data_IF_411339846255
#
_entry.id   IF_411339846255
#
_cell.length_a   1.000
_cell.length_b   1.000
_cell.length_c   1.000
_cell.angle_alpha   90.00
_cell.angle_beta   90.00
_cell.angle_gamma   90.00
#
_symmetry.space_group_name_H-M   'P 1'
#
loop_
_entity.id
_entity.type
_entity.pdbx_description
1 polymer ?
#
# COMPACT_ATOMS: atom_id res chain seq x y z
N UNK A 1 -19.05 2.08 15.90
CA UNK A 1 -17.76 1.20 16.00
C UNK A 1 -16.44 1.52 15.11
N UNK A 2 -15.51 1.59 15.98
CA UNK A 2 -13.98 2.10 15.12
C UNK A 2 -13.88 0.67 14.87
N UNK A 3 -12.86 0.48 13.92
CA UNK A 3 -12.66 -0.50 12.76
C UNK A 3 -11.38 -0.54 12.24
N UNK A 4 -10.57 -1.27 12.00
CA UNK A 4 -9.11 -0.70 11.74
C UNK A 4 -8.87 -1.95 11.01
N UNK A 5 -8.74 -2.05 9.62
CA UNK A 5 -7.67 -2.18 8.87
C UNK A 5 -6.03 -2.13 8.89
N UNK A 6 -5.09 -2.97 9.17
CA UNK A 6 -3.99 -3.13 9.29
C UNK A 6 -3.39 -3.22 8.13
N UNK A 7 -2.57 -2.78 7.04
CA UNK A 7 -2.00 -2.96 5.71
C UNK A 7 -0.35 -2.51 5.61
N UNK A 8 -0.21 -4.22 5.52
CA UNK A 8 1.27 -3.90 5.32
C UNK A 8 1.41 -3.93 3.91
N UNK A 9 2.06 -2.61 3.57
CA UNK A 9 2.53 -2.61 2.38
C UNK A 9 4.14 -2.83 1.77
N UNK A 10 4.48 -3.26 0.50
CA UNK A 10 5.32 -2.90 0.16
C UNK A 10 6.48 -5.16 -0.17
N UNK A 11 5.34 -6.29 0.29
CA UNK A 11 5.29 -7.37 0.51
C UNK A 11 5.49 -7.94 -0.81
N UNK A 12 6.41 -8.76 -1.13
CA UNK A 12 7.73 -8.92 -2.14
C UNK A 12 8.94 -8.48 -2.76
N UNK A 13 8.92 -7.20 -2.28
CA UNK A 13 10.21 -6.32 -2.12
C UNK A 13 11.50 -6.94 -2.29
N UNK A 14 11.93 -7.50 -0.91
CA UNK A 14 12.46 -8.40 -0.27
C UNK A 14 12.28 -9.33 0.25
N UNK A 15 13.02 -10.59 1.14
CA UNK A 15 12.96 -11.74 1.79
C UNK A 15 12.80 -11.42 3.36
N UNK A 16 13.67 -10.29 3.40
CA UNK A 16 13.73 -9.94 4.90
C UNK A 16 12.44 -8.84 5.58
N UNK A 17 11.77 -8.18 4.27
CA UNK A 17 10.66 -7.76 4.14
C UNK A 17 9.25 -8.52 4.54
N UNK A 18 9.67 -9.65 3.35
CA UNK A 18 8.31 -10.80 3.63
C UNK A 18 8.39 -11.27 5.17
N UNK A 19 9.82 -11.86 5.16
CA UNK A 19 9.54 -12.52 6.98
C UNK A 19 9.21 -11.40 7.90
N UNK A 20 9.50 -9.98 8.16
CA UNK A 20 8.62 -9.11 8.66
C UNK A 20 7.35 -8.78 9.01
N UNK A 21 6.87 -9.02 7.55
CA UNK A 21 5.43 -8.71 7.21
C UNK A 21 4.86 -9.92 7.73
N UNK A 22 5.34 -11.05 7.45
CA UNK A 22 4.12 -12.17 7.54
C UNK A 22 4.74 -12.79 9.38
N UNK A 23 5.54 -12.10 10.04
CA UNK A 23 5.58 -12.05 11.73
C UNK A 23 4.72 -11.44 11.86
N UNK A 24 4.32 -10.28 11.74
CA UNK A 24 3.11 -9.19 12.19
C UNK A 24 1.83 -9.56 11.58
N UNK A 25 1.72 -11.02 10.55
CA UNK A 25 0.48 -11.17 10.31
C UNK A 25 -0.01 -12.36 11.29
N UNK A 26 1.64 -13.28 12.05
CA UNK A 26 1.35 -14.06 12.43
C UNK A 26 0.82 -13.51 13.90
N UNK A 27 1.82 -12.33 14.56
CA UNK A 27 1.26 -11.63 15.76
C UNK A 27 -0.61 -10.77 15.69
N UNK A 28 -0.86 -11.18 14.74
CA UNK A 28 -2.31 -10.76 15.10
C UNK A 28 -2.58 -9.22 14.76
N UNK A 29 -1.36 -8.50 14.25
CA UNK A 29 -1.16 -6.87 14.77
C UNK A 29 -1.46 -6.20 13.04
N UNK A 30 -1.73 -7.48 11.95
CA UNK A 30 -1.50 -7.03 10.62
C UNK A 30 -2.63 -7.99 9.70
N UNK A 31 -3.66 -7.37 9.16
CA UNK A 31 -4.80 -7.97 8.96
C UNK A 31 -5.20 -7.58 7.33
N UNK A 32 -4.24 -6.94 6.54
CA UNK A 32 -4.20 -6.98 5.49
C UNK A 32 -2.99 -6.77 4.95
N UNK A 33 -2.45 -6.98 3.68
CA UNK A 33 -0.59 -7.23 2.98
C UNK A 33 -1.08 -7.01 1.43
N UNK A 34 -0.08 -6.02 1.01
CA UNK A 34 -0.14 -5.23 -0.47
C UNK A 34 0.83 -6.18 -1.28
N UNK A 35 0.62 -6.80 -2.24
CA UNK A 35 1.37 -7.62 -2.61
C UNK A 35 2.32 -6.61 -4.20
N UNK A 36 3.50 -6.64 -4.29
CA UNK A 36 3.81 -5.97 -5.47
C UNK A 36 4.72 -7.62 -6.17
N UNK A 37 3.98 -8.10 -7.23
CA UNK A 37 4.17 -8.53 -8.07
C UNK A 37 5.49 -8.94 -8.92
N UNK A 38 6.04 -7.64 -9.47
CA UNK A 38 6.99 -7.73 -10.10
C UNK A 38 8.22 -7.07 -8.89
N UNK A 39 7.97 -7.01 -7.48
CA UNK A 39 9.46 -7.54 -6.89
C UNK A 39 10.27 -8.49 -6.75
N UNK A 40 11.22 -8.75 -6.40
CA UNK A 40 12.31 -9.37 -6.62
C UNK A 40 12.25 -10.80 -5.62
N UNK A 41 11.27 -10.71 -4.90
CA UNK A 41 10.91 -12.12 -3.54
C UNK A 41 9.38 -11.77 -3.63
N UNK A 42 8.58 -11.95 -4.51
CA UNK A 42 7.55 -12.19 -5.14
C UNK A 42 7.47 -13.89 -4.90
N UNK A 43 8.23 -14.87 -5.19
CA UNK A 43 8.28 -16.15 -5.03
C UNK A 43 8.08 -16.66 -3.92
N UNK A 44 9.07 -16.19 -2.96
CA UNK A 44 8.90 -16.10 -1.23
C UNK A 44 7.61 -15.73 -1.09
N UNK A 45 7.30 -14.88 -0.94
CA UNK A 45 5.41 -14.20 -0.93
C UNK A 45 4.57 -15.52 -0.68
N UNK A 46 4.25 -16.32 -2.39
CA UNK A 46 3.96 -17.34 -2.80
C UNK A 46 4.18 -18.87 -1.55
N UNK A 47 5.51 -18.85 -1.70
CA UNK A 47 5.61 -19.85 -0.66
C UNK A 47 5.43 -19.47 0.64
N UNK A 48 5.19 -18.38 1.72
CA UNK A 48 4.76 -18.12 2.70
C UNK A 48 2.97 -17.94 2.68
N UNK A 49 2.22 -17.77 1.40
CA UNK A 49 1.13 -17.59 1.45
C UNK A 49 0.45 -19.18 1.45
N UNK A 50 1.05 -20.26 1.01
CA UNK A 50 0.83 -21.14 0.60
C UNK A 50 0.83 -22.44 1.96
N UNK A 51 1.68 -21.68 2.89
CA UNK A 51 2.41 -22.39 4.06
C UNK A 51 1.25 -22.03 4.89
N UNK A 52 0.87 -20.88 4.63
CA UNK A 52 -0.04 -19.83 5.80
C UNK A 52 -1.49 -20.58 6.34
N UNK A 53 -2.03 -20.89 7.13
CA UNK A 53 -3.29 -21.62 6.86
C UNK A 53 -4.43 -20.70 7.78
N UNK A 54 -4.30 -19.17 8.03
CA UNK A 54 -5.03 -18.28 8.52
C UNK A 54 -6.45 -17.76 7.59
N UNK A 55 -7.29 -17.66 8.22
CA UNK A 55 -8.19 -16.89 6.92
C UNK A 55 -8.49 -15.60 7.69
N UNK A 56 -7.89 -14.95 8.52
CA UNK A 56 -8.15 -13.99 8.92
C UNK A 56 -7.22 -12.29 8.14
N UNK A 57 -6.41 -12.56 6.91
CA UNK A 57 -5.53 -11.75 6.56
C UNK A 57 -6.57 -11.02 4.67
N UNK A 58 -6.49 -10.11 4.63
CA UNK A 58 -6.62 -9.92 3.12
C UNK A 58 -5.18 -9.93 2.37
N UNK A 59 -5.35 -10.07 1.34
CA UNK A 59 -4.21 -9.57 0.30
C UNK A 59 -4.85 -9.19 -0.66
N UNK A 60 -3.58 -7.96 -1.09
CA UNK A 60 -4.09 -6.84 -2.64
C UNK A 60 -3.04 -6.93 -3.46
N UNK A 61 -2.87 -6.49 -4.13
CA UNK A 61 -2.43 -5.88 -5.49
C UNK A 61 -1.58 -4.74 -4.92
N UNK A 62 -0.64 -4.59 -4.86
CA UNK A 62 -0.05 -3.66 -4.86
C UNK A 62 0.82 -3.04 -6.21
N UNK A 63 -0.09 -1.94 -6.69
CA UNK A 63 0.40 -1.70 -8.18
C UNK A 63 1.47 -1.09 -8.08
N UNK A 64 2.67 -0.91 -9.36
CA UNK A 64 3.65 -0.36 -9.35
C UNK A 64 3.90 0.26 -10.56
N UNK A 65 4.72 1.17 -10.64
CA UNK A 65 5.07 2.31 -11.69
C UNK A 65 6.26 3.20 -11.81
N UNK A 66 6.66 2.62 -10.38
CA UNK A 66 8.15 3.42 -10.16
C UNK A 66 9.43 2.71 -10.13
N UNK A 67 9.06 1.43 -9.56
CA UNK A 67 10.76 1.05 -9.32
C UNK A 67 10.65 -0.39 -9.92
N UNK A 68 11.88 -0.89 -10.10
CA UNK A 68 12.13 -2.26 -10.68
C UNK A 68 11.56 -2.45 -11.99
N UNK A 69 11.70 -4.20 -12.45
CA UNK A 69 11.25 -4.14 -14.30
C UNK A 69 9.93 -4.44 -14.05
N UNK A 70 9.11 -3.57 -15.38
CA UNK A 70 7.76 -3.91 -15.71
C UNK A 70 7.45 -5.42 -15.77
N UNK A 71 6.43 -5.91 -16.05
CA UNK A 71 6.13 -7.63 -16.57
C UNK A 71 5.98 -7.08 -17.83
N UNK A 72 5.04 -6.42 -18.32
CA UNK A 72 5.23 -6.11 -19.84
C UNK A 72 6.05 -5.36 -20.65
N UNK A 73 6.15 -6.35 -21.55
CA UNK A 73 7.44 -5.81 -22.41
C UNK A 73 7.49 -4.83 -23.19
N UNK A 74 8.68 -4.06 -23.52
CA UNK A 74 8.15 -2.87 -24.25
C UNK A 74 7.90 -1.87 -24.59
N UNK A 75 7.53 -1.52 -22.96
CA UNK A 75 6.94 -0.27 -22.31
C UNK A 75 7.71 1.27 -22.74
N UNK A 76 7.75 1.96 -22.99
CA UNK A 76 8.41 3.33 -23.54
C UNK A 76 8.05 4.40 -22.59
N UNK A 77 6.58 4.47 -22.39
CA UNK A 77 6.61 5.70 -21.49
C UNK A 77 6.71 5.96 -19.86
N UNK A 78 6.48 4.64 -19.52
CA UNK A 78 6.73 4.62 -18.28
C UNK A 78 8.43 4.05 -17.25
N UNK A 79 8.89 3.40 -18.82
CA UNK A 79 10.33 3.33 -17.90
C UNK A 79 11.63 4.04 -18.77
N UNK A 80 13.11 3.81 -18.38
CA UNK A 80 14.05 4.17 -18.80
C UNK A 80 14.57 3.76 -19.95
N UNK A 81 15.83 3.96 -20.36
CA UNK A 81 16.66 3.09 -21.47
C UNK A 81 16.73 1.85 -21.07
N UNK A 82 17.58 1.68 -19.92
CA UNK A 82 17.24 0.38 -19.29
C UNK A 82 16.34 -0.79 -19.62
N UNK A 83 15.11 -0.36 -19.66
CA UNK A 83 13.79 -0.82 -19.55
C UNK A 83 13.24 -0.87 -18.19
N UNK A 84 13.85 -0.58 -17.39
CA UNK A 84 13.23 -0.48 -16.09
C UNK A 84 12.65 0.78 -15.39
N UNK A 85 11.17 0.74 -14.90
CA UNK A 85 10.40 1.95 -14.18
C UNK A 85 11.53 3.22 -13.77
N UNK A 86 10.83 4.81 -14.25
CA UNK A 86 12.02 5.38 -14.15
C UNK A 86 12.15 5.98 -12.59
N UNK A 87 12.10 5.22 -11.55
CA UNK A 87 11.92 6.02 -10.13
C UNK A 87 11.09 7.06 -9.58
N UNK A 88 10.44 7.24 -8.77
CA UNK A 88 9.66 7.63 -7.52
C UNK A 88 9.48 9.13 -8.92
N UNK A 89 10.37 9.95 -8.65
CA UNK A 89 10.24 11.13 -8.94
C UNK A 89 10.36 11.64 -9.91
N UNK A 90 10.37 10.66 -11.15
CA UNK A 90 10.08 10.97 -12.49
C UNK A 90 8.81 10.54 -13.09
N UNK A 91 8.21 9.61 -12.46
CA UNK A 91 7.42 8.99 -12.77
C UNK A 91 6.24 9.80 -12.32
N UNK A 92 6.38 10.24 -10.76
CA UNK A 92 5.32 11.09 -10.21
C UNK A 92 5.26 12.24 -11.65
N UNK A 93 6.09 13.05 -11.46
CA UNK A 93 5.90 13.63 -12.37
C UNK A 93 5.38 13.79 -14.01
N UNK A 94 5.85 12.47 -14.36
CA UNK A 94 4.80 12.01 -15.76
C UNK A 94 3.36 11.73 -15.56
N UNK A 95 3.29 10.95 -14.17
CA UNK A 95 1.84 10.28 -14.08
C UNK A 95 0.81 11.73 -13.58
N UNK A 96 1.32 12.92 -13.30
CA UNK A 96 0.38 14.25 -13.14
C UNK A 96 0.09 14.62 -14.16
N UNK A 97 0.23 14.27 -15.72
CA UNK A 97 -0.27 15.00 -16.84
C UNK A 97 -1.19 13.33 -17.47
N UNK A 98 -2.60 14.16 -17.75
CA UNK A 98 -3.47 13.36 -17.86
C UNK A 98 -3.40 13.91 -19.34
N UNK A 99 -3.70 12.73 -20.39
CA UNK A 99 -4.29 12.92 -21.85
C UNK A 99 -3.01 12.44 -22.97
N UNK A 100 -2.34 11.69 -22.23
CA UNK A 100 -1.24 10.83 -23.16
C UNK A 100 -1.82 9.26 -23.23
N UNK A 101 -2.66 9.29 -24.23
CA UNK A 101 -3.06 8.06 -24.91
C UNK A 101 -2.07 6.78 -24.75
N UNK A 102 -0.68 7.13 -24.82
CA UNK A 102 0.30 5.48 -25.22
C UNK A 102 1.01 5.85 -23.57
N UNK A 103 1.14 6.72 -22.70
CA UNK A 103 1.61 6.36 -21.57
C UNK A 103 0.31 5.99 -20.76
N UNK A 104 -0.63 6.27 -21.22
CA UNK A 104 -2.57 5.91 -20.56
C UNK A 104 -2.53 4.52 -20.80
N UNK A 105 -2.28 3.89 -22.22
CA UNK A 105 -2.05 2.56 -22.57
C UNK A 105 -1.23 1.19 -21.87
N UNK A 106 0.00 2.13 -21.81
CA UNK A 106 0.70 1.17 -21.30
C UNK A 106 1.02 1.07 -19.67
N UNK A 107 0.19 2.02 -19.02
CA UNK A 107 -0.44 2.01 -17.75
C UNK A 107 -1.52 0.78 -17.57
N UNK A 108 -2.34 0.69 -18.22
CA UNK A 108 -3.16 -0.20 -18.39
C UNK A 108 -2.84 -1.42 -18.83
N UNK A 109 -1.98 -2.18 -19.96
CA UNK A 109 -1.34 -3.11 -20.11
C UNK A 109 -0.55 -3.23 -18.44
N UNK A 110 0.79 -3.02 -18.18
CA UNK A 110 1.28 -3.27 -17.32
C UNK A 110 0.36 -3.66 -15.94
N UNK A 111 -0.63 -3.27 -15.48
CA UNK A 111 -1.85 -3.24 -14.79
C UNK A 111 -2.36 -4.39 -14.56
N UNK A 112 -2.87 -4.89 -15.91
CA UNK A 112 -3.41 -6.01 -16.53
C UNK A 112 -2.58 -7.07 -15.83
N UNK A 113 -1.14 -6.64 -16.55
CA UNK A 113 0.05 -8.51 -16.29
C UNK A 113 0.02 -7.89 -14.64
N UNK A 114 0.18 -7.26 -14.07
CA UNK A 114 0.37 -7.36 -12.99
C UNK A 114 -0.70 -8.36 -11.89
N UNK A 115 -1.83 -7.56 -12.14
CA UNK A 115 -3.07 -8.49 -11.74
C UNK A 115 -3.03 -10.01 -11.87
N UNK A 116 -2.48 -9.98 -13.12
CA UNK A 116 -3.22 -11.48 -14.09
C UNK A 116 -1.98 -12.49 -13.22
N UNK A 117 -1.12 -12.02 -13.18
CA UNK A 117 0.52 -12.51 -12.47
C UNK A 117 -0.01 -13.14 -10.84
N UNK A 118 -0.57 -12.35 -10.29
CA UNK A 118 -1.18 -12.26 -8.89
C UNK A 118 -2.74 -13.45 -8.96
N UNK A 119 -3.45 -12.95 -10.08
CA UNK A 119 -4.37 -14.42 -10.34
C UNK A 119 -3.61 -15.40 -10.99
N UNK A 120 -2.82 -16.12 -11.75
CA UNK A 120 -2.53 -16.86 -11.96
C UNK A 120 -1.65 -18.10 -10.85
N UNK A 121 -0.90 -17.17 -10.18
CA UNK A 121 -0.83 -17.29 -8.24
C UNK A 121 -1.44 -18.13 -7.97
N UNK A 122 -2.94 -17.72 -8.22
CA UNK A 122 -3.64 -18.18 -7.28
C UNK A 122 -4.50 -17.42 -6.04
N UNK A 123 -3.90 -16.09 -6.07
CA UNK A 123 -4.18 -15.70 -4.90
C UNK A 123 -5.34 -14.52 -5.18
N UNK A 124 -6.10 -14.70 -4.18
CA UNK A 124 -7.46 -13.28 -4.39
C UNK A 124 -7.02 -12.62 -4.23
N UNK A 125 -7.77 -11.29 -4.96
CA UNK A 125 -7.43 -10.20 -4.78
C UNK A 125 -8.47 -9.35 -4.48
N UNK A 126 -8.03 -9.42 -3.03
CA UNK A 126 -9.53 -8.13 -1.98
C UNK A 126 -9.78 -6.82 -1.86
N UNK A 127 -8.31 -6.48 -2.13
CA UNK A 127 -8.28 -4.77 -2.61
C UNK A 127 -7.21 -4.39 -3.25
N UNK A 128 -7.28 -3.02 -4.18
CA UNK A 128 -5.81 -2.57 -4.92
C UNK A 128 -5.53 -1.72 -4.13
N UNK A 129 -3.82 -1.49 -4.35
CA UNK A 129 -3.52 0.29 -4.01
C UNK A 129 -2.28 0.44 -4.59
N UNK A 130 -1.67 1.25 -4.77
CA UNK A 130 -0.36 1.57 -5.65
C UNK A 130 1.10 1.71 -4.85
N UNK A 131 1.87 1.17 -4.85
CA UNK A 131 3.62 1.87 -4.33
C UNK A 131 3.63 2.74 -4.67
N UNK A 132 3.75 3.80 -3.61
CA UNK A 132 4.25 5.29 -3.97
C UNK A 132 2.48 5.99 -4.09
N UNK A 133 1.54 5.49 -4.02
CA UNK A 133 0.11 5.74 -4.16
C UNK A 133 0.26 6.00 -5.74
N UNK A 134 0.59 5.58 -6.58
CA UNK A 134 0.50 5.70 -8.27
C UNK A 134 -0.70 5.33 -8.74
N UNK A 135 -1.74 4.68 -8.50
CA UNK A 135 -3.14 4.27 -8.90
C UNK A 135 -3.74 5.65 -8.35
N UNK A 136 -3.84 6.47 -7.92
CA UNK A 136 -4.64 7.52 -7.90
C UNK A 136 -4.51 9.19 -8.53
N UNK A 137 -3.26 8.95 -9.34
CA UNK A 137 -2.39 9.96 -10.20
C UNK A 137 -3.58 10.37 -11.59
N UNK A 138 -2.96 11.29 -12.01
CA UNK A 138 -4.38 11.43 -13.01
C UNK A 138 -4.25 11.11 -14.34
N UNK A 139 -3.68 10.26 -14.83
CA UNK A 139 -2.67 9.33 -15.78
C UNK A 139 -3.53 7.72 -15.56
N UNK A 140 -3.50 7.90 -14.18
CA UNK A 140 -3.47 6.50 -13.59
C UNK A 140 -5.07 6.02 -13.03
N UNK A 141 -5.57 6.92 -12.52
CA UNK A 141 -6.56 6.39 -11.96
C UNK A 141 -7.76 5.86 -12.48
N UNK A 142 -8.21 6.55 -14.16
CA UNK A 142 -8.83 5.73 -14.59
C UNK A 142 -8.86 3.86 -15.67
N UNK A 143 -7.19 3.84 -15.26
CA UNK A 143 -6.81 2.65 -15.74
C UNK A 143 -6.64 1.33 -14.35
N UNK A 144 -6.69 2.27 -13.02
CA UNK A 144 -7.66 1.86 -11.58
C UNK A 144 -8.56 1.97 -11.48
N UNK A 145 -9.33 2.28 -11.73
CA UNK A 145 -10.70 1.77 -11.47
C UNK A 145 -11.60 0.88 -12.64
N UNK A 146 -10.92 0.53 -14.05
CA UNK A 146 -11.19 0.34 -15.09
C UNK A 146 -10.54 -1.29 -14.45
N UNK A 147 -9.61 -1.90 -13.73
CA UNK A 147 -9.00 -2.67 -13.41
C UNK A 147 -9.95 -3.57 -12.35
N UNK A 148 -10.36 -2.70 -11.59
CA UNK A 148 -10.79 -2.73 -10.63
C UNK A 148 -12.47 -3.25 -10.97
N UNK A 149 -12.71 -2.83 -11.61
CA UNK A 149 -14.27 -3.56 -12.39
C UNK A 149 -14.03 -4.77 -12.69
N UNK A 150 -12.64 -4.67 -14.13
CA UNK A 150 -12.64 -5.89 -14.88
C UNK A 150 -12.46 -7.40 -14.28
N UNK A 151 -11.31 -7.62 -12.88
CA UNK A 151 -10.94 -8.52 -12.17
C UNK A 151 -11.82 -8.19 -10.86
N UNK A 152 -12.69 -7.77 -10.43
CA UNK A 152 -13.64 -8.06 -9.63
C UNK A 152 -12.62 -7.50 -8.29
N UNK A 153 -12.13 -6.47 -8.21
CA UNK A 153 -11.06 -6.23 -7.16
C UNK A 153 -12.28 -5.32 -6.51
N UNK A 154 -12.85 -5.67 -5.08
CA UNK A 154 -14.07 -5.16 -4.15
C UNK A 154 -13.64 -3.03 -4.23
N UNK A 155 -12.30 -3.16 -3.30
CA UNK A 155 -12.05 -2.23 -2.41
C UNK A 155 -10.37 -1.46 -3.22
N UNK A 156 -10.55 -0.20 -3.43
CA UNK A 156 -9.46 0.65 -4.10
C UNK A 156 -9.18 1.49 -2.61
N UNK A 157 -8.15 1.65 -2.34
CA UNK A 157 -7.29 2.80 -1.76
C UNK A 157 -7.67 3.96 -1.86
N UNK A 158 -7.87 4.79 -0.79
CA UNK A 158 -7.87 6.41 -1.22
C UNK A 158 -7.35 7.01 -0.11
N UNK A 159 -5.98 7.35 0.23
CA UNK A 159 -4.63 7.98 0.83
C UNK A 159 -5.30 9.24 1.27
N UNK A 160 -6.22 9.69 1.61
CA UNK A 160 -7.16 10.88 2.06
C UNK A 160 -6.70 10.83 3.89
N UNK A 161 -5.99 11.04 3.96
CA UNK A 161 -4.93 11.50 5.37
C UNK A 161 -5.22 12.68 5.76
N UNK A 162 -6.31 12.66 6.30
CA UNK A 162 -6.07 15.17 7.22
C UNK A 162 -4.83 15.17 7.93
N UNK A 163 -4.49 16.21 8.18
CA UNK A 163 -3.24 16.64 9.15
C UNK A 163 -3.57 16.19 10.62
N UNK A 164 -2.82 15.91 10.99
CA UNK A 164 -2.81 15.48 12.68
C UNK A 164 -2.87 17.00 13.36
N UNK A 165 -3.96 17.07 14.51
CA UNK A 165 -4.56 17.97 14.69
C UNK A 165 -3.67 18.98 16.22
N UNK A 166 -2.35 17.74 16.02
CA UNK A 166 -1.40 18.64 16.88
C UNK A 166 -0.06 19.60 16.28
N UNK A 167 0.08 20.80 16.52
CA UNK A 167 1.16 21.53 16.16
C UNK A 167 2.67 20.15 15.37
N UNK A 168 2.39 20.10 14.26
CA UNK A 168 3.78 19.41 13.62
C UNK A 168 4.54 19.85 13.92
N UNK A 169 5.71 18.51 14.10
CA UNK A 169 7.23 19.04 14.35
C UNK A 169 7.45 19.77 13.35
N UNK A 170 8.36 20.58 13.22
CA UNK A 170 9.03 21.63 12.19
C UNK A 170 9.94 21.08 11.51
N UNK A 171 10.23 19.57 11.61
CA UNK A 171 11.14 18.31 11.06
C UNK A 171 10.26 18.09 9.49
N UNK A 172 9.01 18.23 9.76
CA UNK A 172 8.16 17.34 8.82
C UNK A 172 7.61 18.12 7.78
N UNK A 173 8.39 19.00 7.14
CA UNK A 173 7.88 19.45 6.06
C UNK A 173 7.45 19.05 4.48
N UNK A 174 8.49 17.94 4.44
CA UNK A 174 8.43 17.22 3.36
C UNK A 174 7.42 16.13 3.31
N UNK A 175 7.38 15.21 4.39
CA UNK A 175 6.29 14.51 4.29
C UNK A 175 4.63 15.38 4.15
N UNK A 176 4.81 16.73 5.36
CA UNK A 176 3.33 17.00 5.15
C UNK A 176 3.07 17.62 3.26
N UNK A 177 3.77 17.87 3.00
CA UNK A 177 3.89 18.49 1.33
C UNK A 177 3.69 16.84 0.44
N UNK A 178 4.06 16.08 0.88
CA UNK A 178 3.91 14.59 0.05
C UNK A 178 2.44 14.38 0.37
N UNK A 179 2.03 14.42 1.95
CA UNK A 179 0.64 13.64 2.49
C UNK A 179 -0.43 15.22 1.84
N UNK A 180 0.15 16.18 1.90
CA UNK A 180 -1.28 16.78 1.45
C UNK A 180 -1.51 17.09 -0.19
N UNK A 181 -0.15 16.49 -0.90
CA UNK A 181 -0.34 16.48 -2.26
C UNK A 181 -1.42 15.09 -2.36
N UNK A 182 -1.15 13.78 -1.68
CA UNK A 182 -1.94 12.29 -1.97
C UNK A 182 -3.31 12.62 -1.60
N UNK A 183 -3.78 13.55 -0.47
CA UNK A 183 -5.16 13.83 -0.20
C UNK A 183 -5.62 14.57 -1.24
N UNK A 184 -4.96 15.73 -2.05
CA UNK A 184 -5.66 16.38 -2.91
C UNK A 184 -6.16 15.22 -4.47
N UNK A 185 -4.74 14.41 -4.45
CA UNK A 185 -5.23 13.53 -5.36
C UNK A 185 -6.31 12.42 -5.02
N UNK A 186 -6.65 12.25 -3.80
CA UNK A 186 -7.42 11.10 -3.34
C UNK A 186 -8.57 11.72 -3.39
N UNK A 187 -9.12 12.78 -3.43
CA UNK A 187 -10.01 13.51 -3.31
C UNK A 187 -10.60 13.80 -4.21
N UNK A 188 -10.00 14.23 -5.43
CA UNK A 188 -10.15 13.98 -7.40
C UNK A 188 -10.24 12.56 -6.94
N UNK A 189 -9.47 11.17 -6.89
CA UNK A 189 -9.76 9.50 -7.04
C UNK A 189 -11.22 9.23 -7.08
N UNK A 190 -11.68 10.14 -5.65
CA UNK A 190 -12.79 9.38 -4.67
C UNK A 190 -13.77 9.69 -5.86
N UNK A 191 -13.92 10.72 -6.69
CA UNK A 191 -15.58 11.05 -7.33
C UNK A 191 -15.25 10.06 -8.42
N UNK A 192 -14.31 9.23 -9.13
CA UNK A 192 -14.33 8.42 -10.29
C UNK A 192 -14.43 6.92 -9.53
N UNK A 193 -13.95 6.32 -8.47
CA UNK A 193 -14.22 5.75 -7.29
C UNK A 193 -15.47 5.29 -6.82
N UNK A 194 -16.02 6.69 -6.49
CA UNK A 194 -17.63 6.36 -5.91
C UNK A 194 -18.55 6.13 -7.30
N UNK A 195 -18.53 6.50 -8.47
CA UNK A 195 -18.88 6.36 -9.61
C UNK A 195 -18.81 5.35 -10.00
N UNK A 196 -18.14 4.54 -9.48
CA UNK A 196 -18.01 2.95 -9.89
C UNK A 196 -18.18 1.56 -9.75
N UNK A 197 -18.79 1.92 -8.24
CA UNK A 197 -19.63 0.61 -7.54
C UNK A 197 -18.40 0.16 -6.82
N UNK A 198 -17.37 0.59 -7.12
CA UNK A 198 -16.13 0.05 -6.03
C UNK A 198 -16.22 0.86 -4.63
N UNK A 199 -15.32 -0.10 -4.19
CA UNK A 199 -15.63 0.38 -2.31
C UNK A 199 -14.18 1.18 -2.13
N UNK A 200 -14.22 1.94 -1.22
CA UNK A 200 -12.76 2.82 -0.22
C UNK A 200 -13.29 2.74 1.18
N UNK A 201 -12.44 2.68 2.10
CA UNK A 201 -12.34 2.55 3.62
C UNK A 201 -13.08 4.04 3.36
N UNK A 202 -13.54 4.30 4.77
CA UNK A 202 -14.24 5.65 4.81
C UNK A 202 -13.22 6.26 5.50
N UNK A 203 -11.87 5.75 6.02
CA UNK A 203 -10.56 7.02 6.57
C UNK A 203 -9.72 6.34 6.18
N UNK A 204 -8.25 7.19 6.03
CA UNK A 204 -6.89 6.52 5.82
C UNK A 204 -6.06 6.79 7.18
N UNK A 205 -5.27 6.12 7.55
CA UNK A 205 -3.84 6.95 7.92
C UNK A 205 -2.74 6.41 7.75
N UNK A 206 -1.45 6.74 8.26
CA UNK A 206 -0.01 6.30 8.02
C UNK A 206 0.67 7.14 7.34
N UNK A 207 0.21 8.03 6.55
CA UNK A 207 1.38 9.22 5.59
C UNK A 207 2.11 10.14 6.72
N UNK A 208 1.86 10.23 7.63
CA UNK A 208 2.42 10.99 8.74
C UNK A 208 3.12 9.67 9.65
N UNK A 209 2.87 8.76 9.70
CA UNK A 209 3.70 8.21 10.77
C UNK A 209 4.70 7.17 9.80
N UNK A 210 4.61 7.20 8.48
CA UNK A 210 5.88 6.28 7.60
C UNK A 210 6.83 6.55 7.67
N UNK A 211 7.72 5.70 8.43
CA UNK A 211 9.45 6.54 8.55
C UNK A 211 9.31 7.36 9.84
N UNK A 212 8.60 7.07 10.43
CA UNK A 212 8.76 7.74 11.64
C UNK A 212 7.46 7.26 13.09
N UNK A 213 7.13 5.88 12.71
CA UNK A 213 6.67 5.51 13.51
C UNK A 213 7.43 5.38 15.15
N UNK A 214 6.69 5.75 15.93
CA UNK A 214 6.72 5.47 17.49
C UNK A 214 5.27 4.99 18.41
N UNK A 215 5.61 4.22 19.27
CA UNK A 215 4.35 3.54 20.63
C UNK A 215 3.96 5.48 20.42
N UNK A 216 4.40 6.42 21.28
CA UNK A 216 3.12 8.08 21.42
C UNK A 216 2.66 8.39 19.88
N UNK A 217 3.29 8.25 18.64
CA UNK A 217 2.18 8.76 17.43
C UNK A 217 1.45 7.90 17.15
N UNK A 218 2.05 6.60 17.22
CA UNK A 218 0.60 5.47 17.12
C UNK A 218 -0.49 5.37 18.02
N UNK A 219 -0.21 5.34 19.43
CA UNK A 219 -1.11 5.31 20.62
C UNK A 219 -2.08 7.38 19.70
N UNK A 220 -1.34 8.19 19.74
CA UNK A 220 -1.93 9.24 19.05
C UNK A 220 -2.80 9.49 18.19
N UNK A 221 -2.76 8.46 16.92
CA UNK A 221 -3.24 8.35 16.06
C UNK A 221 -4.46 7.49 16.12
N UNK A 222 -4.43 6.17 16.86
CA UNK A 222 -5.32 5.19 17.02
C UNK A 222 -6.47 6.37 18.13
N UNK A 223 -6.07 7.14 18.75
CA UNK A 223 -7.04 7.66 19.53
C UNK A 223 -7.73 8.27 19.33
N UNK A 224 -7.40 9.40 17.97
CA UNK A 224 -8.21 10.45 17.18
C UNK A 224 -8.96 9.69 16.02
N UNK A 225 -8.90 8.36 15.60
CA UNK A 225 -9.51 7.29 14.96
C UNK A 225 -11.25 7.54 15.14
N UNK A 226 -11.66 8.05 13.95
CA UNK A 226 -13.21 8.39 14.18
C UNK A 226 -14.03 6.77 13.92
N UNK A 227 -15.22 6.83 14.42
CA UNK A 227 -16.66 6.11 13.98
C UNK A 227 -16.25 5.39 12.01
N UNK A 228 -16.27 4.42 12.08
CA UNK A 228 -16.08 3.37 10.43
C UNK A 228 -15.19 2.80 10.70
N UNK A 229 -14.62 2.49 9.38
CA UNK A 229 -13.79 1.95 9.05
C UNK A 229 -12.04 2.57 8.23
N UNK A 230 -11.40 2.26 9.04
CA UNK A 230 -10.01 2.64 8.73
C UNK A 230 -8.89 1.75 8.03
N UNK A 231 -8.00 2.31 7.37
CA UNK A 231 -7.26 1.83 6.81
C UNK A 231 -5.78 2.42 7.21
N UNK A 232 -5.14 1.89 8.02
CA UNK A 232 -4.01 2.18 8.40
C UNK A 232 -2.70 1.54 7.78
N UNK A 233 -2.02 2.14 7.04
CA UNK A 233 -0.96 1.70 6.43
C UNK A 233 0.32 1.68 6.73
N UNK A 234 1.11 0.83 6.98
CA UNK A 234 2.44 0.26 7.71
C UNK A 234 3.30 -0.29 7.06
N UNK A 235 4.54 -0.45 7.32
CA UNK A 235 5.73 -0.64 6.04
C UNK A 235 6.74 -1.53 7.36
N UNK A 236 6.12 -2.66 8.10
CA UNK A 236 7.11 -3.67 8.42
C UNK A 236 7.90 -4.60 7.91
N UNK A 237 8.65 -4.80 8.50
CA UNK A 237 10.41 -5.77 7.95
C UNK A 237 11.37 -5.85 8.48
N UNK A 238 12.01 -6.57 8.21
CA UNK A 238 13.21 -7.34 8.85
C UNK A 238 14.21 -6.83 7.94
N UNK A 239 15.37 -6.24 8.65
CA UNK A 239 17.08 -6.19 7.63
C UNK A 239 17.43 -6.84 7.07
N UNK A 240 17.76 -7.24 5.58
CA UNK A 240 18.52 -8.02 4.81
C UNK A 240 19.68 -8.21 5.08
N UNK A 241 20.46 -9.37 5.63
CA UNK A 241 21.46 -9.52 5.82
C UNK A 241 22.45 -8.91 4.72
N UNK A 242 22.91 -7.97 5.14
CA UNK A 242 24.24 -7.42 4.41
C UNK A 242 23.57 -5.88 3.98
N UNK A 243 24.55 -5.31 2.77
CA UNK A 243 23.95 -4.20 2.37
C UNK A 243 22.97 -4.51 1.23
N UNK A 244 22.22 -3.89 1.55
CA UNK A 244 20.96 -4.39 0.09
C UNK A 244 21.22 -3.50 -1.08
N UNK A 245 21.24 -3.78 -2.08
CA UNK A 245 21.14 -2.79 -3.09
C UNK A 245 19.97 -3.34 -4.29
N UNK A 246 19.34 -2.53 -5.24
CA UNK A 246 18.25 -2.31 -6.03
C UNK A 246 17.35 -1.33 -6.00
N UNK A 247 15.93 -2.11 -6.76
CA UNK A 247 14.90 -1.39 -6.55
C UNK A 247 13.78 -1.63 -5.05
N UNK A 248 13.11 -0.59 -5.21
CA UNK A 248 12.52 -0.49 -3.68
C UNK A 248 13.11 -0.48 -2.24
N UNK A 249 14.46 0.54 -2.10
CA UNK A 249 15.62 0.31 -1.85
C UNK A 249 15.29 2.10 -0.61
N UNK A 250 14.56 2.89 -1.06
CA UNK A 250 14.58 3.84 -0.67
C UNK A 250 13.87 4.71 0.41
N UNK A 251 13.45 3.18 0.88
CA UNK A 251 12.83 3.20 2.44
C UNK A 251 14.20 2.45 3.78
N UNK A 252 14.60 3.47 4.54
CA UNK A 252 15.49 2.64 5.77
C UNK A 252 14.76 1.18 6.14
N UNK A 253 15.54 0.20 6.43
CA UNK A 253 15.36 -1.11 7.30
C UNK A 253 15.07 -0.87 8.07
N UNK A 254 16.23 0.27 9.51
CA UNK A 254 15.89 0.12 10.70
C UNK A 254 14.60 1.02 10.61
N UNK A 255 13.19 1.85 9.99
CA UNK A 255 12.34 2.23 9.99
C UNK A 255 11.21 1.14 9.89
N UNK A 256 11.84 -0.01 9.37
CA UNK A 256 10.91 -0.93 9.31
C UNK A 256 10.78 -2.12 10.21
N UNK A 257 11.89 -2.27 10.67
CA UNK A 257 12.06 -3.07 11.83
C UNK A 257 11.68 -2.30 13.43
N UNK A 258 11.49 -1.09 13.33
CA UNK A 258 10.87 -0.56 14.13
C UNK A 258 9.47 -0.60 13.84
N UNK A 259 8.74 -0.37 12.76
CA UNK A 259 7.38 -0.33 12.83
C UNK A 259 7.00 -1.90 13.20
N UNK A 260 7.79 -3.23 13.03
CA UNK A 260 7.34 -4.40 12.78
C UNK A 260 7.62 -4.42 14.60
N UNK A 261 8.13 -3.96 15.30
CA UNK A 261 8.84 -4.09 16.40
C UNK A 261 7.91 -3.50 17.71
N UNK A 262 6.82 -2.34 17.13
CA UNK A 262 6.05 -1.63 17.70
C UNK A 262 4.32 -2.55 17.19
N UNK A 263 4.29 -2.90 16.28
CA UNK A 263 3.00 -3.38 15.90
C UNK A 263 3.24 -4.83 16.58
N UNK A 264 4.26 -5.23 16.89
CA UNK A 264 4.16 -7.34 17.46
C UNK A 264 4.26 -6.84 19.37
N UNK A 265 4.83 -5.60 20.00
CA UNK A 265 4.56 -5.58 20.75
C UNK A 265 3.48 -6.05 22.04
N UNK A 266 3.81 -6.05 22.83
CA UNK A 266 1.68 -6.03 23.40
C UNK A 266 1.24 -4.84 23.92
N UNK A 267 2.02 -3.87 23.79
CA UNK A 267 1.17 -2.59 24.07
C UNK A 267 0.12 -2.18 22.59
N UNK A 268 0.38 -2.17 21.82
CA UNK A 268 -0.50 -2.14 20.19
C UNK A 268 -1.47 -2.93 20.51
N UNK A 269 -1.97 -4.00 21.11
CA UNK A 269 -3.11 -4.70 21.79
C UNK A 269 -4.10 -3.87 22.86
N UNK A 270 -3.43 -3.58 23.86
CA UNK A 270 -3.85 -2.62 25.28
C UNK A 270 -4.25 -1.50 24.27
N UNK A 271 -3.23 -0.52 23.39
CA UNK A 271 -4.10 0.63 22.75
C UNK A 271 -5.72 0.65 21.95
N UNK A 272 -5.38 -1.02 21.20
CA UNK A 272 -6.64 -1.54 20.56
C UNK A 272 -7.56 -1.24 21.76
N UNK A 273 -7.87 -2.01 22.53
CA UNK A 273 -8.13 -2.46 23.70
C UNK A 273 -8.82 -0.75 24.19
N UNK A 274 -7.79 -0.20 24.50
CA UNK A 274 -7.90 1.21 25.58
C UNK A 274 -9.15 2.14 24.55
N UNK A 275 -8.94 2.23 23.03
CA UNK A 275 -9.81 3.01 22.31
C UNK A 275 -10.72 2.01 21.81
N UNK A 276 -11.57 1.08 22.30
CA UNK A 276 -12.24 0.23 21.60
C UNK A 276 -12.43 -0.11 20.20
N UNK A 277 -11.13 -0.46 19.46
CA UNK A 277 -10.64 -0.45 17.64
C UNK A 277 -10.86 -1.96 18.04
N UNK A 278 -11.66 -2.56 17.24
CA UNK A 278 -11.47 -3.48 16.39
C UNK A 278 -10.96 -4.28 14.95
N UNK A 279 -9.56 -4.65 15.33
CA UNK A 279 -8.88 -5.15 14.06
C UNK A 279 -9.94 -6.06 12.61
N UNK A 280 -9.52 -6.17 11.70
CA UNK A 280 -10.41 -6.59 10.48
C UNK A 280 -9.85 -6.71 9.68
N UNK A 281 -9.79 -7.51 8.49
CA UNK A 281 -9.56 -8.06 7.59
C UNK A 281 -10.28 -6.52 6.59
N UNK A 282 -9.96 -6.82 5.14
CA UNK A 282 -10.87 -6.10 4.30
C UNK A 282 -12.32 -6.91 4.30
N UNK A 283 -13.67 -6.33 4.31
CA UNK A 283 -14.66 -7.00 4.35
C UNK A 283 -15.11 -7.71 3.18
N UNK A 284 -15.54 -8.68 3.06
CA UNK A 284 -15.88 -9.46 2.27
C UNK A 284 -16.40 -9.25 0.82
N UNK A 285 -16.57 -8.56 -0.49
CA UNK A 285 -17.93 -7.95 -1.62
C UNK A 285 -19.33 -8.96 -0.65
N UNK A 286 -20.32 -8.53 -0.34
CA UNK A 286 -21.67 -9.01 -0.65
C UNK A 286 -21.88 -9.71 -1.69
N UNK A 287 -22.37 -10.58 -2.06
CA UNK A 287 -22.81 -11.47 -2.96
C UNK A 287 -23.79 -10.03 -3.88
#
# INVERSE_FOLDING_TARGET
MKQLIVNADDLGADEARNAGIFEAIEAGAVTAASILVNGPAFDDVLHRIASYRCNHISFGIHLNLTEGTPLSPGLTSITGPDGCFCGKAKAHRRLMRKGDEGLEAEIREEFAAQIQALRDAGVRIDHADGHQHVHIFPAVIDATVGAGREYGIPWIRLPEEPPPSSAMDPQNHVQAGEADMFRRLAAAARIKIHGSALRTTDHFRGLYLKGRMSAIHLEGTLQTLPPGLTELMVHPGRAPAGQAEGPFYAFSHRERERELEILTDGDFSLMLAKFHIRLTPFPEASP
#
